data_IF_668400892650
#
_entry.id   IF_668400892650
#
_cell.length_a   1.000
_cell.length_b   1.000
_cell.length_c   1.000
_cell.angle_alpha   90.00
_cell.angle_beta   90.00
_cell.angle_gamma   90.00
#
_symmetry.space_group_name_H-M   'P 1'
#
loop_
_entity.id
_entity.type
_entity.pdbx_description
1 polymer ?
#
# COMPACT_ATOMS: atom_id res chain seq x y z
N UNK A 1 -23.76 10.32 -1.99
CA UNK A 1 -22.34 9.65 -3.24
C UNK A 1 -21.71 8.48 -2.01
N UNK A 2 -21.63 7.50 -2.40
CA UNK A 2 -20.88 6.51 -1.43
C UNK A 2 -19.36 7.18 -1.87
N UNK A 3 -18.74 7.65 -0.94
CA UNK A 3 -17.10 7.57 -1.19
C UNK A 3 -16.21 5.92 -0.99
N UNK A 4 -15.63 5.87 -1.72
CA UNK A 4 -15.04 4.41 -1.36
C UNK A 4 -13.85 4.71 -0.86
N UNK A 5 -13.59 4.39 0.89
CA UNK A 5 -12.28 4.36 1.42
C UNK A 5 -11.58 3.33 1.32
N UNK A 6 -10.28 3.29 0.43
CA UNK A 6 -9.72 2.64 0.67
C UNK A 6 -8.18 2.45 1.72
N UNK A 7 -7.51 1.35 2.71
CA UNK A 7 -7.03 1.75 3.40
C UNK A 7 -5.85 0.50 2.70
N UNK A 8 -4.62 2.23 2.75
CA UNK A 8 -3.09 1.30 2.48
C UNK A 8 -2.34 1.48 3.19
N UNK A 9 -2.07 -0.08 3.45
CA UNK A 9 -0.27 -0.31 4.81
C UNK A 9 0.48 -0.03 3.80
N UNK A 10 1.83 1.01 4.44
CA UNK A 10 2.71 1.18 4.02
C UNK A 10 4.43 0.04 4.29
N UNK A 11 5.06 -0.20 3.80
CA UNK A 11 6.35 -1.30 4.39
C UNK A 11 7.33 -0.80 3.61
N UNK A 12 8.34 -0.73 4.54
CA UNK A 12 9.86 -0.59 4.31
C UNK A 12 10.55 -1.97 4.24
N UNK A 13 11.24 -2.21 3.46
CA UNK A 13 11.71 -3.39 3.19
C UNK A 13 13.30 -3.20 4.00
N UNK A 14 13.83 -3.90 4.45
CA UNK A 14 15.19 -3.42 5.21
C UNK A 14 16.41 -3.87 4.27
N UNK A 15 15.96 -4.71 3.35
CA UNK A 15 17.18 -5.34 2.76
C UNK A 15 17.31 -4.66 1.60
N UNK A 16 16.27 -3.58 1.21
CA UNK A 16 16.46 -3.48 -0.19
C UNK A 16 15.81 -1.62 -0.12
N UNK A 17 15.41 -1.11 1.23
CA UNK A 17 15.43 -0.22 1.79
C UNK A 17 13.88 0.77 0.79
N UNK A 18 13.93 -0.59 -0.23
CA UNK A 18 12.45 -0.17 -0.99
C UNK A 18 10.68 0.38 -0.01
N UNK A 19 10.09 0.98 -0.76
CA UNK A 19 8.58 1.14 -0.04
C UNK A 19 7.33 0.90 -1.19
N UNK A 20 6.77 0.00 -0.56
CA UNK A 20 5.61 -0.18 -1.37
C UNK A 20 3.98 -0.35 -0.40
N UNK A 21 3.28 -0.03 -1.04
CA UNK A 21 1.74 -0.61 -0.41
C UNK A 21 1.19 -1.47 -0.81
N UNK A 22 0.38 -1.80 0.07
CA UNK A 22 -0.75 -2.97 0.18
C UNK A 22 -2.17 -2.61 0.14
N UNK A 23 -2.84 -2.46 -0.91
CA UNK A 23 -4.12 -2.78 -0.49
C UNK A 23 -5.38 -3.48 0.38
N UNK A 24 -5.62 -2.87 1.35
CA UNK A 24 -6.89 -3.70 2.52
C UNK A 24 -6.04 -3.57 4.08
N UNK A 25 -5.21 -2.57 4.20
CA UNK A 25 -4.41 -3.17 5.43
C UNK A 25 -3.36 -3.19 5.91
N UNK A 26 -3.35 -3.61 7.06
CA UNK A 26 -1.92 -4.64 7.90
C UNK A 26 -2.74 -6.00 7.84
N UNK A 27 -2.22 -7.13 6.92
CA UNK A 27 -1.95 -7.97 6.75
C UNK A 27 -0.64 -8.34 6.32
N UNK A 28 -0.60 -9.52 8.20
CA UNK A 28 0.41 -10.25 7.97
C UNK A 28 1.70 -9.67 6.85
N UNK A 29 2.83 -9.55 7.63
CA UNK A 29 4.40 -9.10 7.12
C UNK A 29 4.62 -9.93 5.93
N UNK A 30 4.27 -8.96 5.03
CA UNK A 30 4.22 -9.18 3.62
C UNK A 30 5.66 -9.66 2.98
N UNK A 31 5.85 -10.29 2.06
CA UNK A 31 7.30 -10.63 1.04
C UNK A 31 7.55 -9.50 0.59
N UNK A 32 8.49 -8.75 0.47
CA UNK A 32 8.98 -7.35 -0.25
C UNK A 32 8.76 -7.67 -1.90
N UNK A 33 7.83 -7.21 -2.69
CA UNK A 33 7.54 -7.49 -4.13
C UNK A 33 9.00 -7.22 -4.85
N UNK A 34 10.07 -6.60 -4.46
CA UNK A 34 11.16 -6.34 -5.44
C UNK A 34 12.38 -7.60 -4.64
N UNK A 35 12.41 -7.71 -3.93
CA UNK A 35 14.01 -8.58 -3.40
C UNK A 35 13.35 -10.27 -2.80
N UNK A 36 11.64 -10.56 -2.55
CA UNK A 36 10.98 -11.56 -2.36
C UNK A 36 11.34 -11.40 -0.41
N UNK A 37 12.34 -10.53 -0.06
CA UNK A 37 12.64 -10.94 1.32
C UNK A 37 11.25 -10.74 2.89
N UNK A 38 10.99 -11.40 3.91
CA UNK A 38 10.08 -10.86 4.55
C UNK A 38 10.22 -9.89 5.68
N UNK A 39 11.59 -9.86 5.68
CA UNK A 39 12.24 -8.68 7.13
C UNK A 39 11.32 -6.95 6.24
N UNK A 40 10.08 -6.98 6.21
CA UNK A 40 9.73 -5.90 5.68
C UNK A 40 9.08 -4.97 7.04
N UNK A 41 9.45 -3.86 7.59
CA UNK A 41 9.03 -2.64 8.40
C UNK A 41 7.69 -2.21 8.44
N UNK A 42 6.48 -2.09 9.14
CA UNK A 42 5.52 -1.71 8.44
C UNK A 42 5.71 -0.01 9.19
N UNK A 43 5.24 0.93 8.02
CA UNK A 43 5.09 2.24 8.29
C UNK A 43 4.16 3.09 8.82
N UNK A 44 3.18 2.99 8.00
CA UNK A 44 1.54 3.42 8.73
C UNK A 44 0.87 2.98 7.75
N UNK A 45 -0.68 2.89 7.87
CA UNK A 45 -1.61 2.64 7.10
C UNK A 45 -2.22 4.06 7.13
N UNK A 46 -2.77 4.27 5.63
CA UNK A 46 -3.10 5.66 5.23
C UNK A 46 -4.61 5.28 4.47
N UNK A 47 -5.55 5.98 4.67
CA UNK A 47 -6.86 6.38 4.28
C UNK A 47 -7.20 7.07 2.95
N UNK A 48 -6.94 6.60 2.19
CA UNK A 48 -7.36 6.89 0.36
C UNK A 48 -8.51 7.04 -0.03
N UNK A 49 -9.53 8.49 0.05
CA UNK A 49 -10.63 8.19 -0.52
C UNK A 49 -10.53 8.79 -1.77
N UNK A 50 -10.37 7.79 -2.48
CA UNK A 50 -10.39 8.13 -4.19
C UNK A 50 -11.47 8.72 -4.88
N UNK A 51 -11.19 9.47 -5.50
CA UNK A 51 -12.55 10.37 -5.94
C UNK A 51 -12.75 9.09 -7.35
N UNK A 52 -14.38 9.13 -7.22
CA UNK A 52 -15.06 8.17 -8.37
C UNK A 52 -14.50 8.17 -9.82
N UNK A 53 -14.22 9.10 -10.62
CA UNK A 53 -13.41 9.60 -11.44
C UNK A 53 -12.20 10.30 -12.21
N UNK A 54 -11.43 9.02 -12.07
CA UNK A 54 -10.36 9.74 -13.13
C UNK A 54 -10.76 9.53 -14.34
N UNK A 55 -11.46 10.78 -14.68
CA UNK A 55 -11.62 10.48 -16.47
C UNK A 55 -10.31 10.59 -17.36
N UNK A 56 -10.00 9.44 -17.67
CA UNK A 56 -9.24 9.20 -18.94
C UNK A 56 -9.12 10.61 -20.04
N UNK A 57 -8.56 11.72 -20.06
CA UNK A 57 -8.52 12.47 -21.14
C UNK A 57 -7.68 11.36 -22.34
N UNK A 58 -9.00 11.42 -22.93
CA UNK A 58 -8.76 10.84 -24.56
C UNK A 58 -7.91 11.75 -25.46
#
# INVERSE_FOLDING_TARGET
MRKQVYVMAFYRCEVCEDVYAIDGGVTEEPACPYCGQTYCKHLKDQEISLPAKIKRIK
#
